data_IF_560722820122
#
_entry.id   IF_560722820122
#
_cell.length_a   1.000
_cell.length_b   1.000
_cell.length_c   1.000
_cell.angle_alpha   90.00
_cell.angle_beta   90.00
_cell.angle_gamma   90.00
#
_symmetry.space_group_name_H-M   'P 1'
#
loop_
_entity.id
_entity.type
_entity.pdbx_description
1 polymer ?
#
# COMPACT_ATOMS: atom_id res chain seq x y z
N UNK A 1 33.99 3.09 -12.61
CA UNK A 1 33.61 4.23 -11.85
C UNK A 1 32.31 4.62 -12.28
N UNK A 2 30.97 3.98 -11.60
CA UNK A 2 30.28 5.15 -11.86
C UNK A 2 29.79 6.24 -11.21
N UNK A 3 29.92 7.43 -12.13
CA UNK A 3 29.30 8.60 -11.11
C UNK A 3 28.17 8.08 -10.43
N UNK A 4 28.20 8.25 -9.10
CA UNK A 4 27.10 8.14 -8.52
C UNK A 4 26.24 10.02 -8.96
N UNK A 5 24.95 9.55 -9.88
CA UNK A 5 24.26 10.78 -10.40
C UNK A 5 23.93 11.59 -8.82
N UNK A 6 24.20 13.22 -8.94
CA UNK A 6 24.15 13.99 -7.95
C UNK A 6 22.72 14.15 -7.90
N UNK A 7 22.01 14.00 -6.81
CA UNK A 7 20.61 14.24 -6.38
C UNK A 7 20.34 15.82 -5.72
N UNK A 8 21.23 16.68 -6.64
CA UNK A 8 20.55 17.79 -6.46
C UNK A 8 19.71 18.10 -7.35
N UNK A 9 18.77 19.02 -7.30
CA UNK A 9 17.43 19.04 -7.97
C UNK A 9 17.33 19.84 -9.00
N UNK A 10 18.62 20.75 -9.02
CA UNK A 10 19.09 21.45 -10.71
C UNK A 10 20.04 20.32 -11.18
N UNK A 11 20.52 19.59 -10.82
CA UNK A 11 20.77 18.03 -11.83
C UNK A 11 19.99 16.81 -12.18
N UNK A 12 18.82 16.75 -11.36
CA UNK A 12 17.85 15.91 -11.68
C UNK A 12 17.14 15.71 -13.02
N UNK A 13 16.92 14.84 -13.93
CA UNK A 13 16.54 14.69 -15.13
C UNK A 13 15.09 14.24 -14.55
N UNK A 14 13.61 15.35 -14.34
CA UNK A 14 12.81 14.99 -13.91
C UNK A 14 11.96 15.31 -15.40
N UNK A 15 10.64 14.79 -15.33
CA UNK A 15 9.53 14.86 -16.28
C UNK A 15 9.68 16.49 -17.19
N UNK A 16 9.17 16.99 -16.21
CA UNK A 16 9.14 18.64 -16.09
C UNK A 16 10.66 19.49 -15.77
N UNK A 17 11.34 20.49 -15.79
CA UNK A 17 12.78 20.95 -15.24
C UNK A 17 11.86 21.50 -14.02
N UNK A 18 12.41 21.40 -13.13
CA UNK A 18 12.48 22.23 -11.55
C UNK A 18 11.49 21.62 -11.28
N UNK A 19 10.60 20.98 -11.80
CA UNK A 19 9.40 20.37 -11.02
C UNK A 19 9.29 18.80 -10.56
N UNK A 20 9.17 18.23 -9.70
CA UNK A 20 8.73 16.31 -9.42
C UNK A 20 7.23 16.77 -9.50
N UNK A 21 7.12 15.01 -10.59
CA UNK A 21 5.62 14.88 -10.96
C UNK A 21 5.73 13.68 -10.32
N UNK A 22 4.28 13.48 -9.27
CA UNK A 22 3.54 12.56 -8.74
C UNK A 22 2.72 11.63 -9.06
N UNK A 23 2.75 10.84 -9.48
CA UNK A 23 1.19 10.00 -9.62
C UNK A 23 0.49 8.89 -8.53
N UNK A 24 -0.20 8.91 -8.53
CA UNK A 24 -1.25 8.17 -8.22
C UNK A 24 -2.20 7.86 -8.39
N UNK A 25 -2.92 6.89 -8.05
CA UNK A 25 -4.84 6.36 -8.62
C UNK A 25 -5.58 7.40 -8.46
N UNK A 26 -6.57 7.33 -8.97
CA UNK A 26 -8.14 8.11 -8.70
C UNK A 26 -9.37 6.94 -8.52
N UNK A 27 -10.17 6.91 -7.57
CA UNK A 27 -10.04 7.69 -6.47
C UNK A 27 -9.02 7.39 -5.43
N UNK A 28 -8.01 8.70 -4.64
CA UNK A 28 -6.93 8.26 -3.93
C UNK A 28 -7.99 8.35 -2.16
N UNK A 29 -7.78 7.33 -1.83
CA UNK A 29 -8.44 6.25 -0.93
C UNK A 29 -8.13 6.76 0.94
N UNK A 30 -8.38 6.71 2.04
CA UNK A 30 -8.07 7.01 3.01
C UNK A 30 -7.64 5.62 3.88
N UNK A 31 -6.66 5.05 4.15
CA UNK A 31 -5.99 6.84 5.13
C UNK A 31 -4.68 7.04 3.95
N UNK A 32 -4.28 6.77 3.28
CA UNK A 32 -3.15 6.52 2.34
C UNK A 32 -3.16 8.01 1.76
N UNK A 33 -4.53 8.50 1.02
CA UNK A 33 -4.73 10.23 0.97
C UNK A 33 -6.30 10.30 1.68
N UNK A 34 -6.04 11.44 2.13
CA UNK A 34 -7.61 12.55 2.86
C UNK A 34 -8.00 13.12 1.63
N UNK A 35 -9.44 12.89 1.43
CA UNK A 35 -10.54 13.80 0.95
C UNK A 35 -10.17 13.68 -0.32
N UNK A 36 -9.32 12.44 -1.02
CA UNK A 36 -9.34 12.03 -2.91
C UNK A 36 -8.37 13.14 -3.21
N UNK A 37 -7.63 13.88 -2.19
CA UNK A 37 -6.85 15.00 -3.09
C UNK A 37 -5.26 15.06 -2.20
N UNK A 38 -4.69 14.31 -3.55
CA UNK A 38 -2.97 13.99 -3.48
C UNK A 38 -2.52 14.76 -2.63
N UNK A 39 -2.78 16.15 -2.89
CA UNK A 39 -2.19 17.51 -2.65
C UNK A 39 -1.92 18.31 -1.71
N UNK A 40 -3.15 17.85 -0.57
CA UNK A 40 -3.31 18.25 0.34
C UNK A 40 -1.76 18.24 1.20
N UNK A 41 -1.53 16.98 1.42
CA UNK A 41 -0.33 16.41 2.46
C UNK A 41 -0.68 15.75 3.69
N UNK A 42 -1.90 15.37 3.72
CA UNK A 42 -2.81 14.80 4.24
C UNK A 42 -3.38 13.22 3.66
N UNK A 43 -3.11 12.56 4.79
CA UNK A 43 -2.82 10.69 4.62
C UNK A 43 -1.27 10.47 4.61
N UNK A 44 -1.32 8.67 5.03
CA UNK A 44 -0.27 8.14 4.66
C UNK A 44 1.38 8.63 3.17
N UNK A 45 0.54 8.10 2.25
CA UNK A 45 1.02 8.25 0.73
C UNK A 45 1.03 9.46 0.45
N UNK A 46 0.55 10.47 1.32
CA UNK A 46 0.49 11.95 0.69
C UNK A 46 1.81 12.96 1.62
N UNK A 47 1.65 12.55 2.57
CA UNK A 47 2.92 12.48 3.58
C UNK A 47 4.40 11.90 2.97
N UNK A 48 4.41 10.83 2.93
CA UNK A 48 5.49 9.99 2.16
C UNK A 48 5.56 11.07 1.27
N UNK A 49 5.11 10.78 0.13
CA UNK A 49 5.46 11.83 -1.36
C UNK A 49 5.88 13.38 -0.95
N UNK A 50 5.35 14.02 -0.39
CA UNK A 50 5.97 15.03 0.14
C UNK A 50 7.25 15.02 1.00
N UNK A 51 7.61 14.00 2.31
CA UNK A 51 8.64 13.64 2.75
C UNK A 51 9.89 13.13 1.70
N UNK A 52 9.43 12.76 0.48
CA UNK A 52 10.25 12.15 -0.16
C UNK A 52 11.02 13.62 -1.19
N UNK A 53 10.44 14.36 -1.29
CA UNK A 53 10.15 15.49 -2.25
C UNK A 53 11.42 16.49 -1.88
N UNK A 54 11.13 16.68 -0.43
CA UNK A 54 11.77 17.56 0.59
C UNK A 54 12.85 17.22 0.57
N UNK A 55 13.40 15.74 0.83
CA UNK A 55 14.78 14.95 0.69
C UNK A 55 15.33 15.54 -0.30
N UNK A 56 14.62 15.23 -1.63
CA UNK A 56 14.89 15.59 -3.07
C UNK A 56 15.55 17.01 -3.33
N UNK A 57 14.82 17.88 -2.22
CA UNK A 57 15.39 19.49 -2.46
C UNK A 57 13.60 20.19 -3.37
N UNK A 58 12.90 19.52 -3.38
CA UNK A 58 12.04 20.23 -4.28
C UNK A 58 10.60 20.64 -3.06
N UNK A 59 10.66 22.16 -3.01
CA UNK A 59 9.75 22.78 -2.13
C UNK A 59 8.51 21.98 -2.54
N UNK A 60 7.13 22.40 -1.75
CA UNK A 60 5.75 21.76 -2.01
C UNK A 60 5.22 22.27 -3.06
N UNK A 61 5.43 23.73 -3.25
CA UNK A 61 4.85 24.36 -5.04
C UNK A 61 5.79 23.57 -5.92
N UNK A 62 6.95 23.02 -5.72
CA UNK A 62 7.44 22.64 -7.22
C UNK A 62 6.84 21.03 -7.18
N UNK A 63 6.24 20.19 -6.81
CA UNK A 63 5.52 19.47 -6.87
C UNK A 63 3.92 19.29 -7.69
N UNK A 64 4.08 18.27 -8.41
CA UNK A 64 2.98 18.54 -9.37
C UNK A 64 2.39 16.94 -9.06
N UNK A 65 0.90 16.67 -9.49
CA UNK A 65 0.06 15.30 -9.00
C UNK A 65 -0.08 15.19 -10.59
N UNK A 66 -0.70 13.75 -11.12
CA UNK A 66 -1.25 13.17 -11.74
C UNK A 66 -1.81 12.57 -11.46
N UNK A 67 -3.04 11.80 -12.20
CA UNK A 67 -3.19 10.70 -12.33
C UNK A 67 -2.91 9.46 -13.21
N UNK A 68 -2.77 8.32 -12.57
CA UNK A 68 -1.62 7.32 -13.00
C UNK A 68 -2.85 5.91 -12.19
N UNK A 69 -3.37 5.04 -13.09
CA UNK A 69 -4.32 4.14 -12.57
C UNK A 69 -3.31 2.75 -12.21
N UNK A 70 -3.48 1.89 -11.33
CA UNK A 70 -2.42 1.25 -10.73
C UNK A 70 -2.13 0.25 -11.82
N UNK A 71 -3.09 0.05 -12.76
CA UNK A 71 -2.78 -1.46 -14.19
C UNK A 71 -1.46 -0.11 -14.55
N UNK A 72 -1.65 0.40 -15.02
CA UNK A 72 -0.50 1.78 -16.15
C UNK A 72 0.39 1.70 -15.22
N UNK A 73 0.72 1.90 -14.14
CA UNK A 73 1.91 1.85 -12.92
C UNK A 73 2.48 1.03 -13.21
N UNK A 74 2.32 -0.43 -13.02
CA UNK A 74 2.75 -1.65 -13.13
C UNK A 74 3.01 -1.98 -14.16
N UNK A 75 2.39 -1.68 -15.50
CA UNK A 75 2.41 -2.02 -16.69
C UNK A 75 4.39 -1.59 -17.04
N UNK A 76 4.84 -2.04 -18.24
CA UNK A 76 6.17 -1.84 -19.38
C UNK A 76 5.71 -0.69 -20.14
N UNK A 77 6.90 0.34 -19.82
CA UNK A 77 6.39 1.45 -20.64
C UNK A 77 6.49 2.92 -20.24
N UNK A 78 6.85 3.89 -20.85
CA UNK A 78 7.14 4.96 -19.83
C UNK A 78 5.79 5.84 -19.45
N UNK A 79 6.60 6.26 -17.93
CA UNK A 79 5.51 6.86 -17.11
C UNK A 79 5.42 8.37 -17.43
N UNK A 80 4.15 8.62 -17.20
CA UNK A 80 4.14 9.90 -16.83
C UNK A 80 4.31 10.76 -15.70
N UNK A 81 5.02 10.26 -14.52
CA UNK A 81 5.15 10.89 -13.76
C UNK A 81 6.87 10.69 -13.02
N UNK A 82 7.94 11.55 -12.17
CA UNK A 82 8.92 10.65 -11.95
C UNK A 82 8.70 10.20 -11.00
N UNK A 83 8.08 9.46 -9.91
CA UNK A 83 7.65 8.58 -9.38
C UNK A 83 6.06 8.50 -8.80
N UNK A 84 5.61 7.30 -8.62
CA UNK A 84 4.26 7.79 -7.67
C UNK A 84 4.43 6.13 -6.46
N UNK A 85 2.92 6.91 -5.77
CA UNK A 85 2.91 6.13 -4.75
C UNK A 85 1.39 5.76 -4.58
N UNK A 86 1.11 4.85 -5.06
CA UNK A 86 -0.37 3.98 -4.95
C UNK A 86 -0.35 2.58 -4.22
N UNK A 87 -0.22 2.19 -3.15
CA UNK A 87 -0.02 1.12 -2.16
C UNK A 87 0.27 0.17 -3.41
N UNK A 88 1.64 0.28 -3.91
CA UNK A 88 2.14 -1.03 -5.04
C UNK A 88 3.06 -1.71 -3.94
N UNK A 89 2.96 -2.99 -3.83
CA UNK A 89 3.83 -3.63 -3.59
C UNK A 89 5.31 -4.15 -4.44
N UNK A 90 6.32 -4.23 -3.52
CA UNK A 90 7.54 -4.35 -4.55
C UNK A 90 7.80 -6.35 -5.03
N UNK A 91 7.61 -6.34 -6.25
CA UNK A 91 7.89 -7.84 -6.60
C UNK A 91 8.81 -7.87 -7.67
N UNK A 92 9.35 -9.29 -7.54
CA UNK A 92 10.41 -9.30 -9.10
C UNK A 92 9.79 -9.34 -9.91
N UNK A 93 8.15 -10.14 -9.92
CA UNK A 93 8.01 -9.56 -11.66
C UNK A 93 7.62 -8.18 -11.91
N UNK A 94 7.26 -7.37 -10.70
CA UNK A 94 7.05 -6.17 -10.94
C UNK A 94 7.86 -4.97 -11.39
N UNK A 95 9.84 -5.52 -10.91
CA UNK A 95 10.63 -5.38 -11.47
C UNK A 95 11.36 -5.16 -12.46
N UNK A 96 10.42 -6.14 -13.50
CA UNK A 96 11.18 -6.51 -14.90
C UNK A 96 10.64 -5.54 -15.65
N UNK A 97 9.23 -4.79 -15.21
CA UNK A 97 8.62 -4.16 -15.81
C UNK A 97 8.86 -2.86 -15.49
N UNK A 98 9.36 -1.88 -14.26
CA UNK A 98 9.17 -0.99 -13.49
C UNK A 98 10.17 -1.05 -12.30
N UNK A 99 10.96 0.03 -12.30
CA UNK A 99 11.83 0.05 -11.28
C UNK A 99 11.36 0.53 -9.88
N UNK A 100 11.47 0.35 -8.57
CA UNK A 100 11.56 0.48 -7.12
C UNK A 100 11.79 0.74 -6.42
N UNK A 101 11.84 2.61 -5.27
CA UNK A 101 12.55 2.45 -4.67
C UNK A 101 12.44 1.44 -3.43
N UNK A 102 13.56 1.74 -2.50
CA UNK A 102 13.45 1.18 -1.08
C UNK A 102 11.93 0.85 -0.67
N UNK A 103 11.61 0.15 -0.19
CA UNK A 103 10.27 0.37 0.90
C UNK A 103 10.22 1.14 1.82
N UNK A 104 9.06 1.64 1.25
CA UNK A 104 8.71 2.99 2.48
C UNK A 104 7.07 2.46 3.68
N UNK A 105 6.96 1.09 3.30
CA UNK A 105 5.76 1.01 4.21
C UNK A 105 5.96 -0.87 4.23
N UNK A 106 5.79 -1.24 5.45
CA UNK A 106 6.12 -2.71 5.93
C UNK A 106 4.88 -3.40 5.87
N UNK A 107 4.10 -4.03 4.99
CA UNK A 107 2.57 -4.40 4.27
C UNK A 107 2.19 -5.55 5.23
N UNK A 108 1.32 -5.22 5.94
CA UNK A 108 0.62 -6.53 7.13
C UNK A 108 -0.41 -6.92 6.52
N UNK A 109 -1.11 -8.03 6.99
CA UNK A 109 -2.40 -8.83 5.91
C UNK A 109 -2.78 -8.82 7.01
N UNK A 110 -4.49 -8.46 6.72
CA UNK A 110 -5.37 -8.34 7.96
C UNK A 110 -6.89 -8.97 7.83
N UNK A 111 -7.23 -9.55 8.65
CA UNK A 111 -8.61 -10.24 8.44
C UNK A 111 -9.49 -9.64 9.05
N UNK A 112 -11.21 -9.33 8.30
CA UNK A 112 -11.99 -8.19 8.08
C UNK A 112 -13.28 -9.35 8.28
N UNK A 113 -14.04 -8.93 8.98
CA UNK A 113 -15.81 -9.24 9.30
C UNK A 113 -16.46 -8.18 9.86
N UNK A 114 -17.67 -8.70 10.21
CA UNK A 114 -18.72 -8.39 10.59
C UNK A 114 -19.00 -8.46 11.87
N UNK A 115 -19.34 -7.24 12.39
CA UNK A 115 -19.80 -7.96 13.89
C UNK A 115 -21.13 -9.39 14.29
N UNK A 116 -20.32 -10.10 15.03
CA UNK A 116 -21.18 -10.98 15.70
C UNK A 116 -21.02 -12.04 14.32
N UNK A 117 -19.67 -11.92 13.86
CA UNK A 117 -19.80 -13.10 12.85
C UNK A 117 -19.41 -14.45 13.31
N UNK A 118 -18.93 -15.75 12.71
CA UNK A 118 -18.13 -16.69 13.53
C UNK A 118 -16.81 -15.96 13.69
N UNK A 119 -15.99 -15.65 13.24
CA UNK A 119 -14.96 -14.93 13.65
C UNK A 119 -14.77 -13.92 14.35
N UNK A 120 -16.26 -12.95 14.74
CA UNK A 120 -15.60 -11.56 15.49
C UNK A 120 -15.03 -12.16 17.27
N UNK A 121 -14.15 -11.23 17.55
CA UNK A 121 -13.60 -11.24 18.63
C UNK A 121 -12.32 -12.87 18.50
N UNK A 122 -12.48 -13.45 17.75
CA UNK A 122 -11.19 -14.84 17.59
C UNK A 122 -9.85 -13.70 17.80
N UNK A 123 -8.77 -14.24 18.15
CA UNK A 123 -7.58 -13.67 18.49
C UNK A 123 -6.49 -14.73 18.04
N UNK A 124 -6.47 -15.67 17.61
CA UNK A 124 -6.02 -16.63 16.89
C UNK A 124 -6.03 -17.04 15.37
N UNK A 125 -4.83 -17.26 14.73
CA UNK A 125 -4.80 -17.79 13.28
C UNK A 125 -5.79 -19.37 13.51
N UNK A 126 -5.26 -20.36 14.23
CA UNK A 126 -6.26 -21.40 14.54
C UNK A 126 -7.84 -21.23 14.36
N UNK A 127 -8.43 -20.12 14.88
CA UNK A 127 -9.75 -20.09 15.48
C UNK A 127 -10.13 -19.58 13.84
N UNK A 128 -9.86 -19.38 13.19
CA UNK A 128 -10.20 -19.05 11.89
C UNK A 128 -10.18 -20.28 10.77
N UNK A 129 -9.92 -21.14 10.90
CA UNK A 129 -9.79 -22.54 10.07
C UNK A 129 -10.88 -22.97 9.45
N UNK A 130 -11.67 -22.34 10.22
CA UNK A 130 -13.44 -23.20 10.05
C UNK A 130 -14.14 -22.37 9.53
N UNK A 131 -13.90 -21.08 9.05
CA UNK A 131 -14.17 -19.84 8.54
C UNK A 131 -14.04 -20.00 6.56
N UNK A 132 -15.12 -19.53 5.95
CA UNK A 132 -15.36 -19.17 4.51
C UNK A 132 -14.52 -17.56 4.42
N UNK A 133 -13.01 -17.96 4.01
CA UNK A 133 -12.68 -16.58 3.60
C UNK A 133 -12.47 -16.39 2.49
N UNK A 134 -12.67 -14.63 2.23
CA UNK A 134 -12.61 -14.66 0.67
C UNK A 134 -11.05 -13.32 0.34
N UNK A 135 -10.95 -13.42 -0.76
CA UNK A 135 -9.39 -12.49 -0.95
C UNK A 135 -9.93 -11.99 -2.59
N UNK A 136 -9.35 -10.85 -3.03
CA UNK A 136 -9.20 -10.50 -4.51
C UNK A 136 -8.17 -11.40 -4.96
N UNK A 137 -8.44 -11.92 -6.75
CA UNK A 137 -7.75 -12.76 -7.22
C UNK A 137 -6.44 -12.21 -7.18
N UNK A 138 -5.59 -13.21 -7.63
CA UNK A 138 -3.82 -12.54 -7.98
C UNK A 138 -3.15 -11.35 -6.54
N UNK A 139 -3.92 -11.54 -5.39
CA UNK A 139 -3.32 -10.91 -4.51
C UNK A 139 -2.66 -11.49 -3.60
N UNK A 140 -1.19 -10.84 -2.98
CA UNK A 140 -0.57 -11.28 -1.63
C UNK A 140 -1.52 -11.88 -0.59
N UNK A 141 -2.58 -10.75 -0.07
CA UNK A 141 -4.02 -11.49 0.84
C UNK A 141 -4.08 -12.58 0.45
N UNK A 142 -4.74 -13.19 -0.66
CA UNK A 142 -5.28 -14.87 -1.32
C UNK A 142 -4.04 -15.47 -0.64
N UNK A 143 -2.49 -14.81 -1.19
CA UNK A 143 -1.71 -16.23 -1.03
C UNK A 143 -1.71 -16.26 0.69
N UNK A 144 -1.87 -15.60 1.11
CA UNK A 144 -1.85 -15.17 3.18
C UNK A 144 -3.21 -16.04 3.74
N UNK A 145 -4.25 -15.74 3.27
CA UNK A 145 -5.27 -16.39 3.55
C UNK A 145 -4.96 -18.05 3.51
N UNK A 146 -4.20 -18.22 2.28
CA UNK A 146 -4.61 -19.95 1.90
C UNK A 146 -3.46 -20.39 2.46
N UNK A 147 -2.28 -19.77 2.72
CA UNK A 147 -0.98 -20.28 3.46
C UNK A 147 -0.77 -19.88 4.55
N UNK A 148 -1.41 -19.21 4.76
CA UNK A 148 -1.26 -18.86 6.43
C UNK A 148 -2.06 -19.26 7.63
N UNK A 149 -3.63 -18.99 7.09
CA UNK A 149 -4.77 -19.67 7.90
C UNK A 149 -4.76 -21.03 7.63
N UNK A 150 -4.98 -21.17 6.39
CA UNK A 150 -4.64 -22.84 5.80
C UNK A 150 -6.57 -23.70 5.28
N UNK A 151 -7.48 -22.58 5.69
CA UNK A 151 -8.76 -22.26 5.89
C UNK A 151 -9.40 -24.31 5.60
N UNK A 152 -10.16 -24.91 6.64
CA UNK A 152 -10.48 -26.17 5.79
C UNK A 152 -11.38 -26.06 4.48
N UNK A 153 -12.31 -24.58 3.98
CA UNK A 153 -12.88 -24.49 3.01
C UNK A 153 -11.87 -23.79 1.61
N UNK A 154 -11.88 -23.92 0.45
CA UNK A 154 -11.05 -22.98 -0.42
C UNK A 154 -11.15 -21.85 -0.18
N UNK A 155 -10.40 -21.03 -0.22
CA UNK A 155 -10.17 -19.33 -0.56
C UNK A 155 -11.53 -18.98 -1.32
N UNK A 156 -12.42 -18.36 -1.16
CA UNK A 156 -13.22 -17.35 -2.30
C UNK A 156 -12.35 -16.72 -2.72
N UNK A 157 -12.49 -16.46 -4.15
CA UNK A 157 -11.53 -15.67 -4.69
C UNK A 157 -12.70 -14.60 -5.60
N UNK A 158 -12.65 -13.52 -5.72
CA UNK A 158 -13.56 -12.30 -6.37
C UNK A 158 -12.16 -11.59 -7.15
N UNK A 159 -13.17 -10.70 -8.09
CA UNK A 159 -12.14 -10.23 -9.16
C UNK A 159 -11.57 -8.20 -8.61
N UNK A 160 -12.80 -8.02 -8.03
CA UNK A 160 -12.66 -6.98 -6.98
C UNK A 160 -12.66 -7.07 -5.46
N UNK A 161 -12.37 -6.29 -4.56
CA UNK A 161 -12.12 -5.76 -3.12
C UNK A 161 -14.43 -5.75 -3.02
N UNK A 162 -14.56 -4.62 -3.66
CA UNK A 162 -16.28 -4.56 -3.85
C UNK A 162 -16.98 -5.72 -3.59
N UNK A 163 -16.81 -6.74 -4.71
CA UNK A 163 -17.51 -8.12 -5.02
C UNK A 163 -17.14 -8.40 -3.85
N UNK A 164 -16.02 -9.19 -2.96
CA UNK A 164 -15.76 -9.48 -1.64
C UNK A 164 -16.58 -9.14 -0.70
N UNK A 165 -16.82 -7.70 -1.05
CA UNK A 165 -17.18 -6.94 0.30
C UNK A 165 -18.99 -7.13 0.25
N UNK A 166 -19.44 -7.08 -0.83
CA UNK A 166 -20.78 -7.37 -0.83
C UNK A 166 -21.06 -9.12 -0.69
N UNK A 167 -20.09 -9.98 -0.80
CA UNK A 167 -20.04 -11.53 -0.16
C UNK A 167 -20.39 -11.30 1.24
N UNK A 168 -19.82 -10.65 1.69
CA UNK A 168 -19.21 -10.79 2.74
C UNK A 168 -20.29 -9.81 3.72
N UNK A 169 -21.43 -8.95 3.43
CA UNK A 169 -22.75 -8.65 3.44
C UNK A 169 -23.85 -9.34 3.26
N UNK A 170 -23.42 -9.92 2.50
CA UNK A 170 -24.61 -11.26 2.13
C UNK A 170 -24.43 -12.10 2.89
N UNK A 171 -23.65 -12.33 3.69
CA UNK A 171 -22.83 -13.74 4.63
C UNK A 171 -22.67 -14.94 3.65
N UNK A 172 -22.44 -14.33 2.68
CA UNK A 172 -21.83 -15.84 1.71
C UNK A 172 -20.53 -16.45 2.27
N UNK A 173 -19.51 -15.65 2.57
CA UNK A 173 -18.05 -15.68 3.21
C UNK A 173 -18.59 -14.98 5.19
N UNK A 174 -17.14 -15.82 6.00
CA UNK A 174 -16.92 -14.64 6.54
C UNK A 174 -15.93 -13.25 7.25
N UNK A 175 -15.11 -14.11 6.39
CA UNK A 175 -14.43 -13.11 6.70
C UNK A 175 -13.81 -12.45 5.30
N UNK A 176 -12.89 -11.31 4.72
CA UNK A 176 -11.51 -10.97 3.87
C UNK A 176 -10.48 -10.77 4.60
N UNK A 177 -9.45 -11.29 3.55
CA UNK A 177 -8.07 -11.09 3.88
C UNK A 177 -8.17 -10.28 2.99
N UNK A 178 -7.26 -9.06 3.63
CA UNK A 178 -6.97 -7.83 2.26
C UNK A 178 -5.67 -7.22 3.50
N UNK A 179 -5.22 -6.08 3.08
CA UNK A 179 -3.87 -5.10 3.07
C UNK A 179 -4.15 -4.54 4.37
N UNK A 180 -3.72 -4.43 5.37
CA UNK A 180 -4.42 -3.79 6.73
C UNK A 180 -5.06 -2.11 6.35
N UNK A 181 -4.54 -1.61 5.46
CA UNK A 181 -5.22 -0.08 4.79
C UNK A 181 -6.59 -0.26 4.50
N UNK A 182 -6.37 -1.05 3.72
CA UNK A 182 -7.84 -1.81 2.68
C UNK A 182 -8.64 -2.41 3.94
N UNK A 183 -8.21 -2.89 4.68
CA UNK A 183 -9.12 -3.45 5.86
C UNK A 183 -9.84 -2.08 7.08
N UNK A 184 -9.18 -0.83 7.03
CA UNK A 184 -9.21 0.18 7.47
C UNK A 184 -10.70 0.72 6.82
N UNK A 185 -10.07 0.90 5.46
CA UNK A 185 -11.23 1.56 4.35
C UNK A 185 -11.97 0.50 4.60
N UNK A 186 -12.54 -0.16 4.60
CA UNK A 186 -13.21 -1.41 4.12
C UNK A 186 -14.16 -1.75 5.75
N UNK A 187 -13.70 -1.77 6.87
CA UNK A 187 -14.54 -1.78 8.00
C UNK A 187 -14.85 0.07 7.58
N UNK A 188 -14.09 0.86 7.73
CA UNK A 188 -14.65 2.60 7.60
C UNK A 188 -16.08 3.21 7.09
N UNK A 189 -16.02 2.91 5.38
CA UNK A 189 -16.19 3.22 4.35
C UNK A 189 -17.01 1.94 4.06
N UNK A 190 -17.14 0.83 4.13
CA UNK A 190 -17.80 0.46 3.16
C UNK A 190 -18.67 -0.95 3.82
N UNK A 191 -18.41 -1.19 5.20
CA UNK A 191 -19.28 -1.93 5.72
C UNK A 191 -20.11 -1.37 7.48
N UNK A 192 -21.22 -1.24 7.79
CA UNK A 192 -21.72 -0.39 8.51
C UNK A 192 -21.12 -1.23 9.77
N UNK A 193 -21.04 -2.53 9.83
CA UNK A 193 -20.69 -3.25 11.32
C UNK A 193 -19.17 -3.85 11.14
N UNK A 194 -18.45 -2.98 10.30
CA UNK A 194 -17.13 -3.69 9.96
C UNK A 194 -16.53 -4.20 11.02
N UNK A 195 -15.51 -4.93 11.26
CA UNK A 195 -14.58 -5.45 12.31
C UNK A 195 -13.33 -5.78 11.68
N UNK A 196 -12.01 -5.59 12.13
CA UNK A 196 -10.68 -6.12 12.08
C UNK A 196 -10.66 -6.77 12.92
N UNK A 197 -10.45 -8.49 12.25
CA UNK A 197 -10.10 -9.73 13.71
C UNK A 197 -8.67 -9.38 13.83
N UNK A 198 -7.77 -9.10 13.43
CA UNK A 198 -6.70 -8.29 13.72
C UNK A 198 -5.68 -8.99 12.08
N UNK A 199 -4.37 -8.81 12.77
CA UNK A 199 -3.45 -8.53 11.51
C UNK A 199 -2.66 -10.34 11.42
N UNK A 200 -2.52 -10.71 10.79
CA UNK A 200 -2.22 -12.03 10.58
C UNK A 200 -0.70 -11.89 10.73
N UNK A 201 0.11 -12.80 11.17
CA UNK A 201 1.57 -13.09 11.63
C UNK A 201 2.41 -12.53 10.33
N UNK A 202 3.46 -11.47 10.75
CA UNK A 202 4.73 -11.61 9.84
C UNK A 202 4.96 -13.23 9.22
N UNK A 203 5.36 -13.19 8.26
CA UNK A 203 6.35 -14.62 7.75
C UNK A 203 7.44 -14.12 6.98
N UNK A 204 8.79 -14.39 7.12
CA UNK A 204 10.00 -13.85 6.52
C UNK A 204 10.25 -12.55 6.38
N UNK A 205 10.87 -11.95 5.32
CA UNK A 205 10.74 -10.60 4.95
C UNK A 205 9.36 -10.15 4.70
N UNK A 206 9.29 -8.53 5.35
CA UNK A 206 7.84 -7.98 4.85
C UNK A 206 7.68 -7.92 3.78
N UNK A 207 6.34 -7.84 3.05
CA UNK A 207 6.25 -7.38 1.55
C UNK A 207 6.38 -5.86 1.70
N UNK A 208 6.60 -4.81 1.52
CA UNK A 208 6.89 -3.53 1.20
C UNK A 208 6.24 -2.86 0.28
N UNK A 209 5.82 -1.63 0.39
CA UNK A 209 4.87 -0.62 -0.72
C UNK A 209 6.45 -0.31 -0.85
N UNK A 210 6.51 0.28 -2.40
CA UNK A 210 7.42 1.06 -3.09
C UNK A 210 7.21 1.96 -3.85
N UNK A 211 8.43 3.28 -3.89
CA UNK A 211 7.58 4.51 -4.93
C UNK A 211 7.98 3.47 -6.09
N UNK A 212 6.98 3.65 -7.69
CA UNK A 212 7.11 3.03 -8.83
C UNK A 212 8.10 4.17 -9.58
N UNK A 213 8.59 3.97 -10.28
CA UNK A 213 9.49 4.75 -11.13
C UNK A 213 9.88 3.96 -12.88
N UNK A 214 9.84 4.76 -14.04
CA UNK A 214 10.21 4.57 -15.14
C UNK A 214 11.28 3.23 -14.80
N UNK A 215 10.97 1.93 -15.78
CA UNK A 215 12.74 1.09 -16.10
C UNK A 215 13.52 1.81 -16.40
N UNK A 216 14.65 1.64 -15.59
CA UNK A 216 15.73 2.43 -15.77
C UNK A 216 16.09 3.77 -15.88
N UNK A 217 15.22 4.49 -14.75
CA UNK A 217 15.22 5.53 -14.07
C UNK A 217 16.54 6.40 -13.78
N UNK A 218 16.61 7.49 -14.10
CA UNK A 218 17.69 7.94 -13.57
C UNK A 218 17.65 8.33 -12.04
N UNK A 219 16.29 8.41 -11.70
CA UNK A 219 15.80 8.94 -10.75
C UNK A 219 15.68 7.62 -9.31
N UNK A 220 15.87 6.90 -9.61
CA UNK A 220 15.60 5.59 -8.65
C UNK A 220 16.48 5.52 -7.82
N UNK A 221 17.66 5.68 -7.88
CA UNK A 221 18.84 6.03 -6.61
C UNK A 221 18.90 7.23 -6.05
N UNK A 222 18.05 7.99 -6.33
CA UNK A 222 17.68 9.15 -5.41
C UNK A 222 16.73 9.46 -4.79
N UNK A 223 15.35 8.93 -5.66
CA UNK A 223 14.36 8.57 -4.53
C UNK A 223 14.70 7.42 -3.50
N UNK A 224 15.15 6.34 -3.81
CA UNK A 224 15.79 5.00 -3.01
C UNK A 224 16.40 5.42 -1.80
N UNK A 225 17.46 6.57 -1.73
CA UNK A 225 18.29 7.78 -0.65
C UNK A 225 17.26 8.33 -0.49
N UNK A 226 16.76 8.98 -0.63
CA UNK A 226 15.30 9.65 0.32
C UNK A 226 14.37 8.95 1.07
N UNK A 227 14.03 7.67 0.48
CA UNK A 227 13.29 6.88 1.26
C UNK A 227 14.26 5.68 2.23
N UNK A 228 15.36 5.73 2.48
CA UNK A 228 16.39 5.30 2.99
C UNK A 228 16.78 6.18 4.61
N UNK A 229 16.81 7.39 4.08
CA UNK A 229 17.19 8.75 4.53
C UNK A 229 16.01 8.34 5.46
N UNK A 230 14.35 8.72 5.36
CA UNK A 230 13.34 8.80 5.77
C UNK A 230 12.94 7.64 7.12
N UNK A 231 13.46 6.35 6.60
CA UNK A 231 13.75 5.37 7.20
C UNK A 231 14.81 5.20 8.46
N UNK A 232 15.58 5.78 8.01
CA UNK A 232 16.86 6.04 9.07
C UNK A 232 16.49 6.98 10.14
N UNK A 233 16.31 8.50 10.02
CA UNK A 233 15.65 9.14 10.70
C UNK A 233 14.74 9.29 11.53
N UNK A 234 13.55 7.76 11.32
CA UNK A 234 12.44 7.79 12.17
C UNK A 234 11.12 8.43 11.50
N UNK A 235 11.70 9.40 10.31
CA UNK A 235 9.91 10.27 9.77
C UNK A 235 9.13 8.96 8.97
N UNK A 236 9.80 8.12 8.82
CA UNK A 236 8.59 7.05 8.18
C UNK A 236 7.55 6.34 9.25
N UNK A 237 8.12 6.03 10.29
CA UNK A 237 7.81 5.70 11.86
C UNK A 237 6.97 6.63 12.21
N UNK A 238 6.86 7.83 12.64
CA UNK A 238 6.43 9.01 12.90
C UNK A 238 4.91 9.42 11.79
N UNK A 239 5.12 8.85 10.50
CA UNK A 239 4.10 9.19 9.62
C UNK A 239 2.77 7.78 9.75
N UNK A 240 3.33 6.49 9.92
CA UNK A 240 2.55 5.19 10.49
C UNK A 240 2.08 5.42 11.08
N UNK A 241 2.56 6.20 12.89
CA UNK A 241 2.18 6.27 13.76
C UNK A 241 1.29 7.69 13.69
N UNK A 242 1.37 8.51 12.49
CA UNK A 242 0.21 9.77 12.52
C UNK A 242 -0.73 9.13 11.93
N UNK A 243 -0.67 8.49 10.66
CA UNK A 243 -1.90 8.26 9.70
C UNK A 243 -2.70 6.83 9.91
N UNK A 244 -1.57 5.93 10.08
CA UNK A 244 -2.27 4.71 10.78
C UNK A 244 -2.72 3.59 11.84
N UNK A 245 -1.60 4.13 12.74
CA UNK A 245 -1.88 3.39 14.21
C UNK A 245 -3.16 3.84 14.87
N UNK A 246 -3.57 5.06 14.65
CA UNK A 246 -5.01 5.58 15.52
C UNK A 246 -5.93 4.37 15.44
N UNK A 247 -5.99 2.89 14.64
CA UNK A 247 -6.71 2.53 13.92
C UNK A 247 -6.86 0.73 15.02
N UNK A 248 -5.72 0.44 15.76
CA UNK A 248 -5.55 -0.42 16.84
C UNK A 248 -6.00 -1.84 15.82
N UNK A 249 -5.23 -2.29 15.06
CA UNK A 249 -5.55 -4.38 14.88
C UNK A 249 -4.30 -4.68 15.20
N UNK A 250 -4.68 -5.56 16.64
CA UNK A 250 -4.04 -6.73 16.85
C UNK A 250 -3.65 -7.58 16.43
N UNK A 251 -2.23 -8.03 16.64
CA UNK A 251 -1.82 -9.35 16.00
C UNK A 251 -2.30 -10.45 16.57
N UNK A 252 -2.99 -11.10 15.30
CA UNK A 252 -3.65 -12.87 15.80
C UNK A 252 -1.85 -13.99 16.14
N UNK A 253 -2.34 -14.75 17.14
CA UNK A 253 -1.33 -15.28 17.93
C UNK A 253 -1.76 -16.83 16.74
#
# INVERSE_FOLDING_TARGET
>A
ASASASCDPASMKTKTAGTLTIGTDKPAYEPWFVDDDPSNGKGYESAVAYAIADELGFAKDKVTWVVAPFNTVVAPGKKAFDFDVNQVSISDERKQAVDFSSGYYDVRQAVITYKGSPIDGKTTVADLKGAKLGAQVGTTSYNAAKDQVQPSAAVAVFDTNDLAVQALKNKQIDGIVADLPTAFYMTAAQLDDGVIVGQLPLQGEPEQFGAVLDKGSPLTGCVTQAVDTLRENGTLDTLVTTWLSTQGAPELK
#
